data_IF_203985564357
#
_entry.id   IF_203985564357
#
_cell.length_a   1.000
_cell.length_b   1.000
_cell.length_c   1.000
_cell.angle_alpha   90.00
_cell.angle_beta   90.00
_cell.angle_gamma   90.00
#
_symmetry.space_group_name_H-M   'P 1'
#
loop_
_entity.id
_entity.type
_entity.pdbx_description
1 polymer ?
#
# COMPACT_ATOMS: atom_id res chain seq x y z
N UNK A 1 -14.95 -5.63 22.28
CA UNK A 1 -13.63 -6.14 22.08
C UNK A 1 -13.42 -4.66 21.08
N UNK A 2 -12.04 -3.90 21.37
CA UNK A 2 -11.34 -3.18 20.69
C UNK A 2 -10.71 -3.66 19.62
N UNK A 3 -11.49 -3.67 18.34
CA UNK A 3 -10.71 -3.71 16.81
C UNK A 3 -9.36 -2.95 16.78
N UNK A 4 -8.54 -3.89 16.55
CA UNK A 4 -7.01 -2.86 16.29
C UNK A 4 -7.18 -3.32 14.89
N UNK A 5 -6.89 -2.45 14.11
CA UNK A 5 -6.46 -3.08 12.54
C UNK A 5 -5.54 -3.12 12.32
N UNK A 6 -4.73 -4.69 11.43
CA UNK A 6 -3.58 -4.24 11.07
C UNK A 6 -3.05 -4.12 9.30
N UNK A 7 -2.52 -3.04 9.29
CA UNK A 7 -2.40 -2.48 7.90
C UNK A 7 -1.01 -2.67 7.87
N UNK A 8 -0.75 -3.14 5.79
CA UNK A 8 0.22 -2.63 5.84
C UNK A 8 0.43 -2.07 4.77
N UNK A 9 1.08 -0.97 4.74
CA UNK A 9 0.89 0.17 3.82
C UNK A 9 2.42 -0.26 2.50
N UNK A 10 1.90 0.32 1.48
CA UNK A 10 3.16 -0.39 0.06
C UNK A 10 3.35 0.69 -0.61
N UNK A 11 4.93 1.46 -0.39
CA UNK A 11 5.14 2.55 -0.80
C UNK A 11 6.30 2.10 -2.19
N UNK A 12 7.19 3.43 -2.49
CA UNK A 12 8.60 3.45 -2.54
C UNK A 12 9.65 4.44 -1.50
N UNK A 13 9.08 5.70 -1.59
CA UNK A 13 9.02 6.65 -0.64
C UNK A 13 8.07 7.25 0.58
N UNK A 14 8.51 7.48 1.35
CA UNK A 14 7.47 8.36 2.75
C UNK A 14 8.15 9.33 2.29
N UNK A 15 7.37 10.36 3.02
CA UNK A 15 7.92 11.96 3.03
C UNK A 15 7.70 11.99 4.65
N UNK A 16 7.82 13.14 5.11
CA UNK A 16 7.87 13.37 6.05
C UNK A 16 6.22 13.53 7.20
N UNK A 17 5.41 14.05 6.39
CA UNK A 17 3.90 14.08 6.83
C UNK A 17 3.37 12.89 7.04
N UNK A 18 3.48 11.40 5.70
CA UNK A 18 3.53 9.92 5.62
C UNK A 18 4.00 9.48 7.01
N UNK A 19 5.27 9.67 7.39
CA UNK A 19 5.82 9.30 8.59
C UNK A 19 5.17 9.41 9.93
N UNK A 20 4.70 10.56 10.09
CA UNK A 20 3.74 11.41 10.98
C UNK A 20 2.23 10.66 10.94
N UNK A 21 1.85 10.54 9.76
CA UNK A 21 0.47 9.97 10.08
C UNK A 21 0.47 8.99 10.09
N UNK A 22 1.46 8.14 10.07
CA UNK A 22 1.70 6.92 10.79
C UNK A 22 1.80 6.54 11.94
N UNK A 23 2.87 7.40 12.36
CA UNK A 23 3.17 7.45 13.92
C UNK A 23 1.40 7.78 14.91
N UNK A 24 0.46 8.59 14.23
CA UNK A 24 -0.51 9.40 14.80
C UNK A 24 -1.49 8.23 15.16
N UNK A 25 -1.39 7.21 13.97
CA UNK A 25 -2.42 6.06 13.39
C UNK A 25 -1.79 4.42 14.77
N UNK A 26 -0.63 4.82 14.86
CA UNK A 26 0.00 3.61 15.63
C UNK A 26 -0.17 4.41 17.23
N UNK A 27 -0.16 5.34 17.43
CA UNK A 27 -0.94 5.70 18.86
C UNK A 27 -2.53 5.56 18.83
N UNK A 28 -3.43 5.46 17.66
CA UNK A 28 -4.19 5.19 18.03
C UNK A 28 -4.46 4.06 18.04
N UNK A 29 -3.72 2.85 17.97
CA UNK A 29 -4.33 1.58 18.28
C UNK A 29 -3.82 0.79 17.05
N UNK A 30 -3.41 1.28 15.89
CA UNK A 30 -3.46 0.29 14.53
C UNK A 30 -2.03 0.18 14.29
N UNK A 31 -2.04 -1.35 14.20
CA UNK A 31 -0.95 -2.17 13.83
C UNK A 31 -0.85 -1.75 12.46
N UNK A 32 0.71 -0.75 11.92
CA UNK A 32 1.06 -0.38 10.88
C UNK A 32 2.62 -1.20 10.31
N UNK A 33 2.24 -2.12 9.62
CA UNK A 33 3.72 -2.59 8.64
C UNK A 33 4.44 -1.99 7.28
N UNK A 34 5.15 -1.41 7.31
CA UNK A 34 5.57 -0.81 6.05
C UNK A 34 6.42 -1.21 4.98
N UNK A 35 5.84 -1.25 3.80
CA UNK A 35 6.79 -2.28 2.48
C UNK A 35 7.40 -0.66 2.17
N UNK A 36 8.91 -0.41 1.59
CA UNK A 36 9.28 0.64 1.31
C UNK A 36 10.49 0.27 -0.11
N UNK A 37 11.36 1.15 -0.40
CA UNK A 37 12.23 0.55 -1.42
C UNK A 37 13.90 0.85 -0.36
N UNK A 38 14.75 -0.10 -0.99
CA UNK A 38 15.63 -0.47 0.27
C UNK A 38 16.88 1.27 0.67
N UNK A 39 16.39 1.77 -0.69
CA UNK A 39 17.63 2.99 -0.80
C UNK A 39 17.07 4.39 0.09
N UNK A 40 16.14 4.35 1.31
CA UNK A 40 15.85 5.80 1.75
C UNK A 40 16.45 6.14 3.22
N UNK A 41 16.76 7.27 3.39
CA UNK A 41 16.94 8.13 4.60
C UNK A 41 15.83 7.79 6.04
N UNK A 42 14.57 6.99 5.68
CA UNK A 42 13.34 7.19 6.58
C UNK A 42 13.13 5.73 7.45
N UNK A 43 14.14 4.67 7.20
CA UNK A 43 13.80 4.03 8.09
C UNK A 43 13.57 4.28 9.58
N UNK A 44 14.44 4.80 10.01
CA UNK A 44 14.96 5.12 11.24
C UNK A 44 13.65 5.70 12.12
N UNK A 45 13.28 6.49 11.55
CA UNK A 45 12.43 7.44 12.05
C UNK A 45 11.07 6.70 12.40
N UNK A 46 10.36 5.91 11.14
CA UNK A 46 9.70 4.94 11.18
C UNK A 46 9.76 3.95 12.21
N UNK A 47 10.97 3.42 12.12
CA UNK A 47 11.17 1.79 13.65
C UNK A 47 11.21 2.34 14.85
N UNK A 48 11.24 3.96 15.51
CA UNK A 48 11.65 4.69 16.60
C UNK A 48 10.31 4.86 16.42
N UNK A 49 9.17 5.10 15.50
CA UNK A 49 7.67 5.16 15.75
C UNK A 49 7.19 3.73 16.29
N UNK A 50 7.69 2.65 16.45
CA UNK A 50 7.42 1.34 15.96
C UNK A 50 6.48 0.77 15.08
N UNK A 51 7.00 1.50 13.86
CA UNK A 51 6.86 0.68 12.85
C UNK A 51 7.11 -0.57 12.47
N UNK A 52 6.86 -1.55 12.05
CA UNK A 52 7.63 -2.41 11.31
C UNK A 52 8.23 -2.09 10.17
N UNK A 53 9.09 -2.02 9.50
CA UNK A 53 9.79 -1.64 8.39
C UNK A 53 10.38 -2.44 7.25
N UNK A 54 9.72 -3.03 6.26
CA UNK A 54 10.43 -3.71 5.52
C UNK A 54 11.00 -3.42 4.21
N UNK A 55 12.15 -3.98 3.78
CA UNK A 55 12.85 -3.07 2.17
C UNK A 55 12.27 -4.40 1.31
N UNK A 56 11.94 -3.75 0.49
CA UNK A 56 11.55 -4.41 -0.87
C UNK A 56 11.18 -3.43 -1.85
N UNK A 57 11.91 -3.75 -2.75
CA UNK A 57 12.12 -2.53 -4.13
C UNK A 57 11.00 -3.39 -5.20
N UNK A 58 10.08 -2.43 -5.60
CA UNK A 58 8.84 -2.53 -6.75
C UNK A 58 9.43 -2.06 -8.00
N UNK A 59 10.24 -2.68 -8.95
CA UNK A 59 10.55 -1.97 -10.37
C UNK A 59 9.90 -1.45 -11.14
N UNK A 60 9.01 -2.34 -11.66
CA UNK A 60 7.64 -2.33 -12.29
C UNK A 60 6.04 -2.26 -12.32
N UNK A 61 5.33 -2.29 -12.89
CA UNK A 61 4.08 -2.54 -12.42
C UNK A 61 3.50 -4.32 -12.39
N UNK A 62 4.52 -4.75 -12.88
CA UNK A 62 4.31 -6.29 -12.67
C UNK A 62 6.16 -7.10 -12.55
N UNK A 63 6.28 -6.98 -11.36
CA UNK A 63 7.63 -7.52 -10.90
C UNK A 63 6.91 -8.84 -9.88
N UNK A 64 7.56 -9.94 -11.12
CA UNK A 64 7.14 -11.44 -10.10
C UNK A 64 7.90 -11.56 -9.22
N UNK A 65 9.22 -10.91 -8.84
CA UNK A 65 9.61 -11.16 -7.81
C UNK A 65 9.08 -10.47 -6.39
N UNK A 66 8.71 -8.96 -6.63
CA UNK A 66 7.89 -8.73 -5.55
C UNK A 66 6.47 -8.99 -5.77
N UNK A 67 5.72 -9.63 -6.48
CA UNK A 67 4.66 -10.01 -6.35
C UNK A 67 4.64 -11.19 -5.56
N UNK A 68 5.82 -12.25 -5.40
CA UNK A 68 5.58 -13.46 -4.48
C UNK A 68 6.31 -13.34 -3.10
N UNK A 69 7.14 -12.28 -3.34
CA UNK A 69 7.60 -11.71 -1.60
C UNK A 69 6.49 -11.15 -0.76
N UNK A 70 5.38 -10.53 -1.52
CA UNK A 70 4.18 -9.78 -1.23
C UNK A 70 2.90 -10.78 -0.97
N UNK A 71 3.18 -11.84 -1.72
CA UNK A 71 2.34 -12.85 -1.64
C UNK A 71 2.45 -13.62 -0.64
N UNK A 72 3.41 -13.84 -0.50
CA UNK A 72 3.94 -14.62 1.04
C UNK A 72 3.79 -14.17 2.32
N UNK A 73 3.76 -12.82 2.19
CA UNK A 73 3.80 -11.74 3.44
C UNK A 73 1.88 -11.98 3.73
N UNK A 74 1.22 -11.46 2.81
CA UNK A 74 -0.29 -10.92 2.34
C UNK A 74 -0.21 -12.65 3.76
N UNK A 75 -0.21 -13.86 2.95
CA UNK A 75 -0.89 -15.25 3.37
C UNK A 75 -0.47 -15.39 5.37
N UNK A 76 1.38 -14.82 5.26
CA UNK A 76 1.88 -14.93 6.82
C UNK A 76 1.27 -13.97 7.70
N UNK A 77 0.67 -12.99 7.62
CA UNK A 77 0.45 -11.83 8.68
C UNK A 77 -0.88 -11.49 8.57
N UNK A 78 -2.07 -12.16 7.77
CA UNK A 78 -3.18 -11.74 7.66
C UNK A 78 -4.11 -9.89 8.04
N UNK A 79 -3.48 -9.45 6.99
CA UNK A 79 -3.66 -7.95 7.48
C UNK A 79 -5.41 -7.35 7.12
N UNK A 80 -5.91 -6.55 7.17
CA UNK A 80 -7.38 -6.54 7.41
C UNK A 80 -7.22 -5.68 5.94
N UNK A 81 -5.79 -4.26 6.05
CA UNK A 81 -6.13 -3.67 4.71
C UNK A 81 -4.68 -3.68 4.13
N UNK A 82 -4.16 -3.00 3.06
CA UNK A 82 -3.31 -2.57 2.30
C UNK A 82 -3.59 -2.04 1.35
N UNK A 83 -3.29 -0.60 1.88
CA UNK A 83 -2.39 0.83 1.44
C UNK A 83 -1.41 1.06 0.65
N UNK A 84 -2.02 1.48 -0.59
CA UNK A 84 -1.03 1.32 -1.63
C UNK A 84 -0.89 2.99 -1.73
N UNK A 85 0.50 2.98 -2.11
CA UNK A 85 0.56 4.44 -2.24
C UNK A 85 0.34 4.59 -3.51
N UNK A 86 1.21 4.43 -4.85
CA UNK A 86 1.91 4.16 -5.81
C UNK A 86 0.89 3.58 -7.11
N UNK A 87 0.68 3.38 -8.17
CA UNK A 87 -0.16 2.92 -9.26
C UNK A 87 1.01 1.12 -9.29
N UNK A 88 2.33 1.42 -9.34
CA UNK A 88 3.26 0.53 -9.11
C UNK A 88 2.98 -0.34 -7.82
N UNK A 89 3.25 -0.14 -6.74
CA UNK A 89 2.52 -1.03 -5.76
C UNK A 89 1.26 -1.36 -5.94
N UNK A 90 0.25 -0.77 -6.05
CA UNK A 90 -0.97 -1.47 -6.15
C UNK A 90 -1.45 -2.50 -7.09
N UNK A 91 -0.42 -2.06 -8.47
CA UNK A 91 -0.65 -3.63 -9.61
C UNK A 91 0.13 -4.62 -8.87
N UNK A 92 0.99 -4.60 -8.15
CA UNK A 92 1.76 -6.00 -7.51
C UNK A 92 0.96 -6.16 -6.54
N UNK A 93 0.42 -5.17 -5.58
CA UNK A 93 -0.36 -6.27 -4.63
C UNK A 93 -1.48 -6.60 -5.03
N UNK A 94 -2.20 -6.09 -6.20
CA UNK A 94 -3.76 -6.66 -6.66
C UNK A 94 -3.27 -7.93 -7.48
N UNK A 95 -2.24 -8.47 -8.13
CA UNK A 95 -1.68 -9.77 -8.45
C UNK A 95 -1.14 -10.54 -6.66
N UNK A 96 -0.45 -10.39 -5.98
CA UNK A 96 -0.09 -10.89 -4.97
C UNK A 96 -1.31 -11.05 -4.35
N UNK A 97 -2.34 -10.54 -4.17
CA UNK A 97 -3.56 -10.41 -3.19
C UNK A 97 -4.39 -11.48 -3.42
N UNK A 98 -4.44 -11.81 -5.08
CA UNK A 98 -5.69 -12.88 -5.62
C UNK A 98 -6.13 -13.95 -4.42
N UNK A 99 -7.19 -14.21 -3.87
CA UNK A 99 -7.73 -15.23 -3.45
C UNK A 99 -7.10 -14.84 -2.10
N UNK A 100 -6.98 -13.77 -1.36
CA UNK A 100 -6.62 -13.59 -0.22
C UNK A 100 -7.72 -12.33 0.29
N UNK A 101 -8.52 -12.63 1.51
CA UNK A 101 -9.41 -11.88 2.03
C UNK A 101 -8.44 -10.80 2.53
N UNK A 102 -8.58 -9.95 1.72
CA UNK A 102 -7.90 -8.43 2.87
C UNK A 102 -8.75 -7.34 1.63
N UNK A 103 -8.41 -6.44 2.60
CA UNK A 103 -9.00 -4.84 1.77
C UNK A 103 -8.20 -4.08 1.01
N UNK A 104 -8.37 -3.57 0.54
CA UNK A 104 -6.54 -3.32 -0.79
C UNK A 104 -7.65 -1.55 -1.05
N UNK A 105 -6.85 -0.75 -0.43
CA UNK A 105 -6.90 0.80 -0.34
C UNK A 105 -5.91 1.44 -1.12
N UNK A 106 -6.38 2.04 -2.53
CA UNK A 106 -5.13 2.77 -3.18
C UNK A 106 -5.23 4.24 -3.12
N UNK A 107 -4.34 5.00 -2.61
CA UNK A 107 -3.92 6.10 -2.62
C UNK A 107 -3.48 6.85 -4.34
N UNK A 108 -4.30 7.80 -4.39
CA UNK A 108 -4.02 9.12 -5.61
C UNK A 108 -4.17 9.96 -5.53
N UNK A 109 -2.45 10.59 -6.37
CA UNK A 109 -2.30 11.71 -5.91
C UNK A 109 -2.94 13.36 -6.96
N UNK A 110 -3.59 12.51 -8.10
CA UNK A 110 -3.87 13.23 -9.52
C UNK A 110 -5.11 12.37 -10.14
N UNK A 111 -6.25 13.45 -10.62
CA UNK A 111 -7.18 13.28 -11.54
C UNK A 111 -6.77 12.41 -12.71
N UNK A 112 -5.66 12.66 -13.49
CA UNK A 112 -5.57 12.07 -14.76
C UNK A 112 -5.45 10.69 -15.53
N UNK A 113 -5.95 10.68 -16.92
CA UNK A 113 -6.33 9.71 -17.38
C UNK A 113 -6.81 7.68 -17.01
N UNK A 114 -7.73 7.97 -16.07
CA UNK A 114 -8.38 7.03 -16.23
C UNK A 114 -9.35 6.43 -17.42
N UNK A 115 -8.89 5.63 -18.59
CA UNK A 115 -9.70 5.13 -19.10
C UNK A 115 -9.79 4.07 -18.74
N UNK A 116 -11.43 3.55 -19.10
CA UNK A 116 -12.19 2.06 -18.95
C UNK A 116 -11.58 1.29 -20.16
N UNK A 117 -10.76 1.78 -21.19
CA UNK A 117 -10.69 1.43 -22.36
C UNK A 117 -8.84 0.95 -22.39
N UNK A 118 -8.52 1.57 -21.39
CA UNK A 118 -6.75 1.60 -21.11
C UNK A 118 -6.67 0.38 -20.42
N UNK A 119 -6.06 -0.91 -20.65
CA UNK A 119 -5.90 -2.34 -20.10
C UNK A 119 -5.18 -1.82 -18.56
N UNK A 120 -4.06 -0.90 -18.87
CA UNK A 120 -3.59 -0.25 -17.91
C UNK A 120 -3.82 0.20 -16.83
N UNK A 121 -4.99 0.42 -16.63
CA UNK A 121 -6.08 1.16 -16.07
C UNK A 121 -6.98 0.29 -14.71
N UNK A 122 -6.70 -0.87 -15.27
CA UNK A 122 -7.73 -2.45 -15.05
C UNK A 122 -6.73 -3.23 -13.91
N UNK A 123 -5.30 -3.10 -14.74
CA UNK A 123 -4.52 -3.46 -13.87
C UNK A 123 -4.04 -2.74 -12.35
N UNK A 124 -4.35 -1.27 -12.35
CA UNK A 124 -4.56 -0.95 -11.08
C UNK A 124 -5.69 -0.50 -10.46
N UNK A 125 -6.07 1.31 -10.86
CA UNK A 125 -7.51 1.65 -9.70
C UNK A 125 -8.50 1.03 -10.27
N UNK A 126 -8.61 0.70 -11.61
CA UNK A 126 -10.44 0.20 -12.21
C UNK A 126 -10.20 -1.44 -11.28
N UNK A 127 -9.54 -2.11 -11.18
CA UNK A 127 -9.14 -3.49 -10.72
C UNK A 127 -10.31 -3.81 -9.73
N UNK A 128 -11.70 -4.95 -9.92
CA UNK A 128 -12.63 -4.75 -8.78
C UNK A 128 -12.20 -5.23 -7.60
N UNK A 129 -10.89 -5.40 -7.26
CA UNK A 129 -10.45 -6.06 -5.74
C UNK A 129 -9.81 -4.74 -5.23
N UNK A 130 -9.84 -3.82 -6.13
CA UNK A 130 -9.86 -2.52 -5.45
C UNK A 130 -11.18 -2.15 -4.24
N UNK A 131 -11.19 -1.86 -3.26
CA UNK A 131 -12.18 -2.07 -2.01
C UNK A 131 -12.21 -0.46 -2.04
N UNK A 132 -11.41 0.38 -2.03
CA UNK A 132 -11.75 2.06 -1.78
C UNK A 132 -10.53 2.65 -2.43
N UNK A 133 -11.17 3.60 -2.26
CA UNK A 133 -9.51 5.40 -3.46
C UNK A 133 -9.01 6.18 -2.25
N UNK A 134 -8.82 6.35 -2.13
CA UNK A 134 -8.11 8.16 -1.49
C UNK A 134 -7.33 8.55 -2.36
N UNK A 135 -8.21 10.17 -2.12
CA UNK A 135 -7.82 10.80 -2.95
C UNK A 135 -7.88 12.37 -2.30
N UNK A 136 -6.95 13.12 -2.38
CA UNK A 136 -6.86 14.86 -1.85
C UNK A 136 -7.56 15.30 -2.78
N UNK A 137 -8.33 14.94 -3.92
CA UNK A 137 -8.56 16.05 -4.39
C UNK A 137 -9.96 16.17 -4.54
N UNK A 138 -11.11 16.78 -4.64
CA UNK A 138 -12.48 16.32 -4.55
C UNK A 138 -13.04 16.21 -6.32
N UNK A 139 -12.12 16.31 -7.07
CA UNK A 139 -12.39 16.30 -8.26
C UNK A 139 -12.08 14.95 -8.99
N UNK A 140 -12.13 13.56 -7.75
CA UNK A 140 -11.94 12.46 -8.24
C UNK A 140 -14.00 12.10 -7.53
N UNK A 141 -14.62 11.43 -8.64
CA UNK A 141 -16.09 11.34 -8.33
C UNK A 141 -16.18 9.85 -9.45
#
# INVERSE_FOLDING_TARGET
MNFRPKVLVVGQDFDLCEANIFSGLVENGVTIEVIMSPALNRKEILEKAGIKVNALGISSRIDLSAIWKLRQRLLSNNYDIVHCLTSRALSNVLLASRNIKTKIVAYRGTVGHLSRIDPSSWLAYLNPKVDKIICVSNSVK
#
